data_IF_134891884433
#
_entry.id   IF_134891884433
#
_cell.length_a   1.000
_cell.length_b   1.000
_cell.length_c   1.000
_cell.angle_alpha   90.00
_cell.angle_beta   90.00
_cell.angle_gamma   90.00
#
_symmetry.space_group_name_H-M   'P 1'
#
loop_
_entity.id
_entity.type
_entity.pdbx_description
1 polymer ?
#
# COMPACT_ATOMS: atom_id res chain seq x y z
N UNK A 1 19.04 -50.98 -39.03
CA UNK A 1 18.13 -50.83 -37.87
C UNK A 1 18.74 -49.92 -36.85
N UNK A 2 19.85 -48.89 -36.86
CA UNK A 2 20.75 -48.73 -35.99
C UNK A 2 21.02 -46.97 -35.90
N UNK A 3 19.81 -46.01 -36.97
CA UNK A 3 20.32 -44.85 -36.76
C UNK A 3 19.51 -43.59 -36.39
N UNK A 4 18.20 -44.28 -35.68
CA UNK A 4 17.05 -43.27 -34.47
C UNK A 4 17.08 -43.48 -33.69
N UNK A 5 17.92 -44.21 -32.79
CA UNK A 5 17.79 -43.85 -31.90
C UNK A 5 18.81 -42.95 -30.82
N UNK A 6 19.94 -42.80 -31.71
CA UNK A 6 20.69 -41.38 -31.13
C UNK A 6 20.59 -39.87 -31.42
N UNK A 7 19.25 -39.95 -32.47
CA UNK A 7 18.82 -38.71 -33.04
C UNK A 7 18.01 -38.54 -31.97
N UNK A 8 17.42 -39.37 -30.93
CA UNK A 8 16.67 -39.20 -30.38
C UNK A 8 16.92 -38.44 -28.66
N UNK A 9 17.94 -39.61 -28.86
CA UNK A 9 18.60 -38.83 -27.68
C UNK A 9 19.28 -37.80 -27.37
N UNK A 10 19.90 -37.44 -28.51
CA UNK A 10 20.85 -35.99 -28.33
C UNK A 10 19.36 -34.67 -28.35
N UNK A 11 18.40 -34.91 -28.58
CA UNK A 11 17.43 -34.22 -28.99
C UNK A 11 16.82 -34.10 -27.12
N UNK A 12 16.42 -35.34 -26.82
CA UNK A 12 16.18 -35.37 -25.44
C UNK A 12 17.62 -34.26 -24.24
N UNK A 13 18.31 -34.71 -24.60
CA UNK A 13 19.49 -34.22 -23.49
C UNK A 13 19.54 -32.63 -24.25
N UNK A 14 19.87 -32.16 -25.18
CA UNK A 14 19.68 -30.74 -25.63
C UNK A 14 18.22 -29.85 -25.07
N UNK A 15 17.25 -30.57 -25.22
CA UNK A 15 15.97 -30.42 -24.17
C UNK A 15 16.38 -30.12 -22.95
N UNK A 16 16.68 -31.52 -22.71
CA UNK A 16 17.68 -30.93 -21.10
C UNK A 16 18.12 -30.20 -20.63
N UNK A 17 19.22 -29.68 -21.25
CA UNK A 17 20.25 -29.01 -20.98
C UNK A 17 19.18 -27.60 -21.30
N UNK A 18 18.40 -27.12 -22.19
CA UNK A 18 17.90 -26.20 -22.01
C UNK A 18 17.02 -25.81 -20.97
N UNK A 19 15.97 -26.53 -21.24
CA UNK A 19 15.55 -26.76 -19.40
C UNK A 19 15.88 -26.55 -18.13
N UNK A 20 17.22 -26.57 -17.89
CA UNK A 20 17.76 -26.61 -16.54
C UNK A 20 18.62 -25.58 -16.70
N UNK A 21 18.75 -25.09 -18.00
CA UNK A 21 19.35 -23.50 -18.03
C UNK A 21 18.22 -22.23 -17.79
N UNK A 22 17.29 -22.56 -18.56
CA UNK A 22 15.65 -21.93 -18.31
C UNK A 22 15.67 -21.70 -16.68
N UNK A 23 15.07 -22.57 -16.54
CA UNK A 23 14.44 -22.51 -14.88
C UNK A 23 15.62 -22.24 -13.89
N UNK A 24 16.68 -22.27 -14.26
CA UNK A 24 17.97 -21.48 -13.11
C UNK A 24 18.48 -20.23 -13.58
N UNK A 25 17.97 -19.52 -14.37
CA UNK A 25 17.77 -17.98 -14.96
C UNK A 25 16.28 -17.96 -14.15
N UNK A 26 15.62 -18.33 -14.40
CA UNK A 26 14.09 -17.65 -14.09
C UNK A 26 14.29 -18.20 -12.60
N UNK A 27 15.29 -18.54 -11.49
CA UNK A 27 15.21 -18.92 -10.35
C UNK A 27 16.36 -17.87 -9.71
N UNK A 28 17.37 -17.53 -10.68
CA UNK A 28 18.43 -16.27 -10.27
C UNK A 28 17.20 -14.94 -10.19
N UNK A 29 16.49 -14.84 -11.16
CA UNK A 29 16.00 -13.45 -11.70
C UNK A 29 14.40 -13.45 -10.45
N UNK A 30 14.10 -14.58 -10.01
CA UNK A 30 12.96 -14.70 -9.13
C UNK A 30 14.03 -14.02 -7.60
N UNK A 31 14.91 -14.80 -7.57
CA UNK A 31 15.87 -14.58 -6.20
C UNK A 31 15.97 -12.94 -6.02
N UNK A 32 16.64 -12.62 -7.39
CA UNK A 32 16.96 -11.02 -7.35
C UNK A 32 16.01 -10.14 -7.19
N UNK A 33 14.38 -10.79 -7.90
CA UNK A 33 13.37 -9.42 -7.65
C UNK A 33 13.00 -9.76 -5.94
N UNK A 34 13.31 -10.63 -5.16
CA UNK A 34 12.36 -10.95 -3.73
C UNK A 34 13.65 -9.94 -2.85
N UNK A 35 15.06 -10.15 -3.56
CA UNK A 35 15.83 -9.38 -2.67
C UNK A 35 15.45 -7.72 -2.78
N UNK A 36 15.13 -7.39 -4.31
CA UNK A 36 14.85 -5.92 -4.17
C UNK A 36 13.74 -5.37 -3.59
N UNK A 37 12.63 -6.51 -3.40
CA UNK A 37 11.60 -6.01 -3.11
C UNK A 37 11.24 -6.60 -1.81
N UNK A 38 12.15 -7.23 -1.18
CA UNK A 38 12.10 -6.88 0.20
C UNK A 38 13.42 -6.10 1.31
N UNK A 39 13.60 -5.48 0.82
CA UNK A 39 14.75 -4.74 1.57
C UNK A 39 14.38 -3.56 0.05
N UNK A 40 13.40 -2.57 0.39
CA UNK A 40 13.20 -1.08 -0.80
C UNK A 40 14.51 -0.16 0.16
N UNK A 41 15.50 -0.15 -1.15
CA UNK A 41 16.20 1.47 -1.10
C UNK A 41 15.17 2.45 -0.81
N UNK A 42 14.49 3.12 -0.07
CA UNK A 42 14.31 4.33 -0.14
C UNK A 42 14.40 5.34 -1.71
N UNK A 43 13.73 5.96 -1.81
CA UNK A 43 13.87 6.84 -3.59
C UNK A 43 14.14 8.00 -2.59
N UNK A 44 15.36 8.66 -3.30
CA UNK A 44 15.27 9.80 -3.73
C UNK A 44 14.38 10.87 -3.23
N UNK A 45 14.52 12.26 -2.99
CA UNK A 45 12.79 12.55 -2.14
C UNK A 45 12.33 13.44 -3.74
N UNK A 46 12.68 13.23 -5.14
CA UNK A 46 12.46 13.95 -5.71
C UNK A 46 11.24 13.42 -7.28
N UNK A 47 11.20 11.73 -6.91
CA UNK A 47 10.73 11.42 -8.18
C UNK A 47 9.16 10.57 -8.31
N UNK A 48 9.07 10.28 -7.10
CA UNK A 48 8.18 9.33 -6.84
C UNK A 48 6.47 10.18 -6.80
N UNK A 49 6.37 10.97 -5.68
CA UNK A 49 5.37 11.78 -5.30
C UNK A 49 5.72 13.36 -5.82
N UNK A 50 4.83 13.52 -7.43
CA UNK A 50 4.98 15.00 -7.54
C UNK A 50 4.02 15.60 -6.76
N UNK A 51 4.38 15.63 -5.67
CA UNK A 51 3.85 16.58 -4.43
C UNK A 51 4.73 17.88 -4.21
N UNK A 52 4.10 18.70 -5.16
CA UNK A 52 5.18 19.90 -5.71
C UNK A 52 3.41 21.03 -4.99
N UNK A 53 4.04 20.95 -3.46
CA UNK A 53 3.10 22.10 -2.99
C UNK A 53 3.58 23.24 -3.12
N UNK A 54 3.05 24.22 -3.73
CA UNK A 54 3.10 25.28 -4.19
C UNK A 54 3.20 26.46 -2.67
N UNK A 55 3.21 25.97 -1.84
CA UNK A 55 3.07 26.12 -0.26
C UNK A 55 3.31 25.19 1.03
N UNK A 56 3.78 24.44 1.40
CA UNK A 56 3.62 23.42 2.24
C UNK A 56 3.34 24.47 3.67
N UNK A 57 1.68 23.86 4.39
CA UNK A 57 1.53 24.66 5.58
C UNK A 57 2.70 24.02 6.78
N UNK A 58 2.80 24.53 7.41
CA UNK A 58 4.16 25.25 8.81
C UNK A 58 3.32 23.71 9.29
N UNK A 59 4.16 22.88 9.96
CA UNK A 59 3.89 21.60 11.08
C UNK A 59 3.77 22.20 12.33
N UNK A 60 3.21 21.31 13.08
CA UNK A 60 3.06 22.42 14.72
C UNK A 60 4.24 22.37 15.54
N UNK A 61 4.31 23.18 16.75
CA UNK A 61 4.99 23.50 17.08
C UNK A 61 5.94 22.23 18.36
N UNK A 62 7.26 22.01 18.60
CA UNK A 62 7.74 20.98 19.07
C UNK A 62 7.31 20.29 20.11
N UNK A 63 6.56 21.27 21.01
CA UNK A 63 5.69 21.28 22.06
C UNK A 63 4.48 20.57 21.98
N UNK A 64 4.03 20.16 20.57
CA UNK A 64 2.63 19.45 20.11
C UNK A 64 2.72 18.25 19.53
N UNK A 65 4.50 17.80 19.24
CA UNK A 65 5.24 16.67 18.77
C UNK A 65 5.52 15.65 19.87
N UNK A 66 5.37 14.59 19.77
CA UNK A 66 6.17 13.77 20.33
C UNK A 66 6.63 12.36 19.03
N UNK A 67 7.91 11.55 19.57
CA UNK A 67 7.99 10.23 19.09
C UNK A 67 7.66 9.17 19.81
N UNK A 68 7.13 8.06 19.42
CA UNK A 68 6.73 7.04 19.24
C UNK A 68 7.34 6.07 18.80
N UNK A 69 8.00 5.29 19.92
CA UNK A 69 8.44 3.59 19.62
C UNK A 69 7.21 2.84 19.94
N UNK A 70 7.23 1.94 19.47
CA UNK A 70 5.82 0.60 19.40
C UNK A 70 5.47 -0.61 18.70
N UNK A 71 5.69 -1.88 19.40
CA UNK A 71 5.57 -2.86 18.77
C UNK A 71 4.42 -3.58 18.20
N UNK A 72 4.50 -4.44 17.20
CA UNK A 72 3.58 -5.35 16.74
C UNK A 72 3.01 -6.45 17.49
N UNK A 73 1.91 -6.96 16.72
CA UNK A 73 1.77 -8.76 17.82
C UNK A 73 2.74 -9.42 16.84
N UNK A 74 3.50 -9.27 16.33
CA UNK A 74 4.55 -9.93 15.66
C UNK A 74 6.06 -10.15 16.24
N UNK A 75 5.83 -8.94 17.14
CA UNK A 75 7.01 -8.46 17.75
C UNK A 75 7.91 -7.37 17.01
N UNK A 76 7.32 -6.94 15.90
CA UNK A 76 8.23 -5.99 15.18
C UNK A 76 7.94 -4.62 15.64
N UNK A 77 9.57 -3.84 16.01
CA UNK A 77 9.27 -2.31 16.45
C UNK A 77 9.02 -1.34 15.46
N UNK A 78 8.18 -0.54 15.85
CA UNK A 78 8.18 0.23 14.80
C UNK A 78 8.46 2.15 15.20
N UNK A 79 8.75 2.93 14.61
CA UNK A 79 8.60 4.28 14.68
C UNK A 79 8.05 5.57 14.08
N UNK A 80 7.69 6.38 14.78
CA UNK A 80 5.96 7.13 14.32
C UNK A 80 6.46 8.52 15.16
N UNK A 81 5.54 9.14 14.54
CA UNK A 81 5.17 10.72 15.47
C UNK A 81 3.99 11.06 15.37
N UNK A 82 3.39 11.64 17.17
CA UNK A 82 2.34 11.91 17.60
C UNK A 82 2.34 13.50 17.48
N UNK A 83 1.24 13.53 16.46
CA UNK A 83 0.89 15.42 16.53
C UNK A 83 -0.19 15.66 17.04
N UNK A 84 -0.24 16.39 18.27
CA UNK A 84 -1.41 16.89 19.27
C UNK A 84 -2.06 18.02 18.94
N UNK A 85 -3.54 18.14 18.65
CA UNK A 85 -4.04 19.60 18.90
C UNK A 85 -3.95 19.86 20.33
N UNK A 86 -4.30 21.13 20.93
CA UNK A 86 -4.74 21.57 22.08
C UNK A 86 -5.79 20.94 22.74
N UNK A 87 -6.95 20.20 22.19
CA UNK A 87 -7.74 19.82 22.57
C UNK A 87 -8.31 18.40 22.15
N UNK A 88 -9.01 17.54 22.83
CA UNK A 88 -9.38 16.23 21.94
C UNK A 88 -10.20 16.53 20.62
N UNK A 89 -9.42 15.87 19.88
CA UNK A 89 -10.02 15.57 18.39
C UNK A 89 -9.92 13.97 17.64
N UNK A 90 -10.42 14.46 15.98
CA UNK A 90 -10.43 12.65 15.94
C UNK A 90 -8.63 13.10 15.28
N UNK A 91 -8.32 11.37 14.84
CA UNK A 91 -6.47 11.35 14.51
C UNK A 91 -6.60 10.60 13.29
N UNK A 92 -5.91 10.87 12.63
CA UNK A 92 -5.75 10.70 11.16
C UNK A 92 -4.39 10.21 11.27
N UNK A 93 -4.35 8.41 11.34
CA UNK A 93 -3.12 7.66 11.01
C UNK A 93 -2.64 7.52 9.12
N UNK A 94 -1.89 8.31 9.55
CA UNK A 94 -0.95 7.98 7.93
C UNK A 94 -0.18 7.06 7.49
N UNK A 95 -0.36 6.73 6.32
CA UNK A 95 0.12 4.93 6.38
C UNK A 95 0.95 5.51 4.55
N UNK A 96 2.27 5.15 4.56
CA UNK A 96 3.24 5.81 3.54
C UNK A 96 2.76 4.77 2.62
N UNK A 97 3.67 4.75 1.03
CA UNK A 97 3.60 4.21 0.23
C UNK A 97 5.01 2.85 0.62
N UNK A 98 5.75 2.05 -0.28
CA UNK A 98 6.70 1.44 -0.79
C UNK A 98 7.70 2.33 -0.92
N UNK A 99 8.61 2.26 -0.12
CA UNK A 99 9.64 2.82 -1.07
C UNK A 99 10.32 4.17 -0.52
N UNK A 100 9.49 4.43 0.56
CA UNK A 100 9.18 6.07 0.67
C UNK A 100 8.68 6.14 2.67
N UNK A 101 9.11 7.13 3.41
CA UNK A 101 8.96 6.97 4.90
C UNK A 101 8.34 8.05 5.16
N UNK A 102 7.74 8.06 6.28
CA UNK A 102 6.95 8.71 6.76
C UNK A 102 6.96 10.25 6.73
N UNK A 103 8.65 10.69 6.60
CA UNK A 103 9.25 12.16 6.50
C UNK A 103 8.35 12.52 4.74
N UNK A 104 7.94 11.64 3.55
CA UNK A 104 7.46 11.96 2.44
C UNK A 104 6.25 12.57 2.78
N UNK A 105 5.34 12.46 3.73
CA UNK A 105 3.92 12.35 4.02
C UNK A 105 3.48 13.61 5.17
N UNK A 106 5.04 14.39 5.67
CA UNK A 106 5.11 15.70 6.38
C UNK A 106 4.36 16.86 6.05
N UNK A 107 3.95 16.71 4.84
CA UNK A 107 3.12 17.75 3.89
C UNK A 107 1.79 17.93 4.31
N UNK A 108 1.08 16.63 3.54
CA UNK A 108 -0.23 16.38 4.03
C UNK A 108 -0.75 16.40 5.61
N UNK A 109 0.48 15.67 6.53
CA UNK A 109 0.30 15.91 7.91
C UNK A 109 -0.22 17.04 8.20
N UNK A 110 0.52 18.34 7.75
CA UNK A 110 0.32 19.50 8.08
C UNK A 110 -0.84 20.29 7.81
N UNK A 111 -0.78 20.04 6.22
CA UNK A 111 -2.69 19.71 5.87
C UNK A 111 -3.78 19.68 6.85
N UNK A 112 -3.44 18.24 7.19
CA UNK A 112 -4.70 17.56 7.97
C UNK A 112 -4.87 18.58 9.47
N UNK A 113 -3.33 18.43 10.21
CA UNK A 113 -3.09 19.36 11.45
C UNK A 113 -4.08 20.31 11.58
N UNK A 114 -3.74 21.40 10.34
CA UNK A 114 -4.17 22.62 10.48
C UNK A 114 -5.97 22.37 10.19
N UNK A 115 -6.39 21.31 9.92
CA UNK A 115 -7.95 21.03 9.71
C UNK A 115 -7.98 20.48 11.18
N UNK A 116 -7.84 20.71 12.04
CA UNK A 116 -7.77 20.34 13.46
C UNK A 116 -7.94 18.94 13.67
N UNK A 117 -7.14 18.16 13.00
CA UNK A 117 -7.10 16.56 12.76
C UNK A 117 -5.72 16.01 14.47
N UNK A 118 -5.42 15.37 15.17
CA UNK A 118 -4.50 14.70 15.13
C UNK A 118 -3.69 13.62 14.81
N UNK A 119 -2.34 13.83 14.81
CA UNK A 119 -2.12 12.88 13.47
C UNK A 119 -0.85 12.13 13.66
N UNK A 120 -0.81 10.67 13.55
CA UNK A 120 -0.31 9.66 13.51
C UNK A 120 0.49 9.38 12.23
N UNK A 121 1.74 10.05 12.32
CA UNK A 121 3.17 9.39 10.93
C UNK A 121 3.42 8.56 11.74
N UNK A 122 3.97 7.26 11.03
CA UNK A 122 5.00 5.85 11.29
C UNK A 122 5.13 5.99 9.61
N UNK A 123 6.50 4.63 9.99
CA UNK A 123 7.32 3.99 9.02
C UNK A 123 6.94 2.29 9.35
N UNK A 124 6.12 1.91 8.33
CA UNK A 124 6.32 0.62 8.08
C UNK A 124 7.57 -0.34 8.17
N UNK A 125 7.11 -1.82 8.94
CA UNK A 125 8.57 -2.37 8.71
C UNK A 125 9.64 -2.36 7.61
N UNK A 126 10.61 -2.47 7.60
CA UNK A 126 11.50 -2.34 6.78
C UNK A 126 11.70 -1.02 5.58
N UNK A 127 11.11 -0.10 6.21
CA UNK A 127 11.53 1.90 6.01
C UNK A 127 11.36 2.46 7.33
N UNK A 128 12.13 3.10 6.64
CA UNK A 128 12.50 4.69 7.47
C UNK A 128 13.34 4.23 8.54
N UNK A 129 12.65 4.60 10.32
CA UNK A 129 13.59 4.47 11.63
C UNK A 129 12.73 3.14 12.10
N UNK A 130 12.04 2.50 11.30
CA UNK A 130 11.18 1.21 11.71
C UNK A 130 12.16 0.37 11.72
N UNK A 131 12.14 -1.48 12.42
CA UNK A 131 12.95 -2.58 12.59
C UNK A 131 13.08 -2.64 10.94
N UNK A 132 14.44 -2.70 10.84
CA UNK A 132 15.12 -3.21 9.01
C UNK A 132 14.84 -5.06 9.30
N UNK A 133 14.12 -4.91 8.28
CA UNK A 133 13.28 -6.24 7.84
C UNK A 133 12.18 -6.33 6.72
N UNK A 134 12.09 -7.28 6.62
CA UNK A 134 11.53 -7.89 4.84
C UNK A 134 10.30 -7.05 5.13
N UNK A 135 9.96 -6.26 4.02
CA UNK A 135 8.51 -5.91 3.65
C UNK A 135 7.88 -7.08 2.59
N UNK A 136 6.72 -7.22 2.86
CA UNK A 136 6.00 -7.81 2.21
C UNK A 136 5.27 -7.25 0.78
N UNK A 137 5.16 -6.43 1.04
CA UNK A 137 4.27 -5.72 0.20
C UNK A 137 2.87 -4.82 0.15
N UNK A 138 2.47 -5.75 1.84
CA UNK A 138 0.75 -4.81 2.31
C UNK A 138 0.41 -6.16 3.23
N UNK A 139 1.14 -7.66 3.17
CA UNK A 139 0.43 -8.38 4.26
C UNK A 139 0.88 -8.66 5.34
N UNK A 140 2.12 -8.20 5.61
CA UNK A 140 3.05 -9.03 6.65
C UNK A 140 2.24 -6.64 7.41
N UNK A 141 2.20 -6.14 6.58
CA UNK A 141 2.00 -4.77 7.20
C UNK A 141 1.09 -4.28 7.53
N UNK A 142 -0.13 -4.82 7.50
CA UNK A 142 -1.73 -5.18 8.43
C UNK A 142 -0.99 -5.09 9.86
N UNK A 143 -0.48 -6.08 10.38
CA UNK A 143 -0.05 -5.80 11.86
C UNK A 143 0.57 -4.88 12.07
N UNK A 144 1.46 -4.18 11.13
CA UNK A 144 2.12 -2.67 11.89
C UNK A 144 1.11 -1.09 11.75
N UNK A 145 -0.31 -1.63 10.97
CA UNK A 145 -1.24 -0.41 10.96
C UNK A 145 -2.28 -1.16 11.80
N UNK A 146 -2.29 -2.55 12.96
CA UNK A 146 -3.09 -2.64 13.48
C UNK A 146 -2.40 -1.75 15.07
N UNK A 147 -0.94 -1.98 14.59
CA UNK A 147 -0.54 -1.59 16.64
C UNK A 147 -0.39 -0.09 16.22
N UNK A 148 -0.17 0.46 15.12
CA UNK A 148 -0.83 2.34 14.91
C UNK A 148 -2.10 2.82 15.52
N UNK A 149 -2.32 1.97 14.70
CA UNK A 149 -4.06 2.23 15.44
C UNK A 149 -4.46 2.31 17.11
N UNK A 150 -3.89 1.26 17.69
CA UNK A 150 -3.68 0.70 18.95
C UNK A 150 -2.87 1.67 19.50
N UNK A 151 -2.22 2.40 19.19
CA UNK A 151 -1.13 3.26 19.67
C UNK A 151 -2.08 4.55 19.47
N UNK A 152 -2.65 5.00 18.65
CA UNK A 152 -3.48 6.37 18.25
C UNK A 152 -4.81 6.36 19.52
N UNK A 153 -5.69 4.98 19.04
CA UNK A 153 -6.52 5.16 20.41
C UNK A 153 -6.01 5.60 21.67
N UNK A 154 -4.81 4.87 22.05
CA UNK A 154 -4.22 5.26 23.76
C UNK A 154 -4.14 6.47 23.78
N UNK A 155 -3.69 7.78 23.11
CA UNK A 155 -3.47 8.73 23.12
C UNK A 155 -4.74 9.65 23.43
N UNK A 156 -4.05 10.28 24.89
CA UNK A 156 -5.15 11.08 25.46
C UNK A 156 -6.43 12.51 24.46
N UNK A 157 -5.47 12.64 23.51
CA UNK A 157 -5.72 13.31 22.94
C UNK A 157 -6.74 13.20 21.80
N UNK A 158 -6.63 11.66 21.31
CA UNK A 158 -7.49 10.91 20.28
C UNK A 158 -9.20 10.94 20.81
N UNK A 159 -9.97 11.28 20.26
CA UNK A 159 -11.54 10.98 20.50
C UNK A 159 -11.78 9.85 19.82
N UNK A 160 -12.51 8.59 21.10
CA UNK A 160 -12.65 7.66 20.66
C UNK A 160 -13.91 7.40 19.33
N UNK A 161 -13.59 6.17 19.01
CA UNK A 161 -14.05 5.81 17.29
C UNK A 161 -14.18 6.37 16.81
N UNK A 162 -13.11 7.59 16.75
CA UNK A 162 -12.78 9.14 15.85
C UNK A 162 -11.41 8.76 14.82
N UNK A 163 -10.95 7.30 14.71
CA UNK A 163 -9.91 7.44 13.86
C UNK A 163 -9.90 7.41 12.55
N UNK A 164 -9.29 8.20 11.40
CA UNK A 164 -9.48 8.18 10.24
C UNK A 164 -8.45 7.33 10.00
N UNK A 165 -8.35 6.48 8.68
CA UNK A 165 -6.87 6.17 8.15
C UNK A 165 -7.02 6.97 6.58
N UNK A 166 -5.65 7.50 6.21
CA UNK A 166 -5.13 7.92 5.67
C UNK A 166 -4.27 7.27 4.81
N UNK A 167 -4.23 6.59 3.86
CA UNK A 167 -3.22 5.60 2.99
C UNK A 167 -2.52 5.85 1.68
N UNK A 168 -1.70 5.95 1.51
CA UNK A 168 -0.99 6.10 0.13
C UNK A 168 -0.60 4.89 -1.03
N UNK A 169 -0.88 4.57 -1.82
CA UNK A 169 -0.46 3.51 -2.53
C UNK A 169 0.01 2.05 -1.78
N UNK A 170 0.84 1.32 -1.09
CA UNK A 170 0.83 0.33 -0.46
C UNK A 170 0.07 0.63 1.00
N UNK A 171 0.51 2.23 1.48
CA UNK A 171 -0.32 2.45 2.76
C UNK A 171 -1.96 1.98 2.39
N UNK A 172 -2.48 2.99 1.34
CA UNK A 172 -3.71 2.98 1.17
C UNK A 172 -4.14 1.04 0.66
N UNK A 173 -3.24 0.41 0.48
CA UNK A 173 -3.57 -1.21 0.09
C UNK A 173 -3.93 -1.70 0.97
N UNK A 174 -2.84 -1.32 2.08
CA UNK A 174 -2.81 -2.14 3.83
C UNK A 174 -3.93 -1.79 4.57
N UNK A 175 -4.57 -0.40 4.72
CA UNK A 175 -5.99 0.31 4.81
C UNK A 175 -6.91 -1.11 4.46
N UNK A 176 -6.87 -1.33 3.38
CA UNK A 176 -8.15 -1.99 2.62
C UNK A 176 -8.02 -3.36 2.87
N UNK A 177 -6.41 -3.99 3.29
CA UNK A 177 -6.57 -5.25 3.91
C UNK A 177 -6.56 -5.37 5.22
N UNK A 178 -6.51 -4.42 6.08
CA UNK A 178 -6.37 -4.66 7.67
C UNK A 178 -8.23 -4.84 7.93
N UNK A 179 -8.52 -5.50 8.70
CA UNK A 179 -9.64 -5.92 9.22
C UNK A 179 -10.74 -4.62 9.88
N UNK A 180 -11.76 -4.64 10.05
CA UNK A 180 -12.83 -3.63 10.54
C UNK A 180 -12.02 -2.91 11.96
N UNK A 181 -11.85 -2.09 12.44
CA UNK A 181 -11.58 -1.76 13.74
C UNK A 181 -12.73 -1.06 14.40
N UNK A 182 -12.88 -1.33 15.42
CA UNK A 182 -13.90 -0.64 15.92
C UNK A 182 -13.74 1.35 16.12
N UNK A 183 -12.54 1.81 16.22
CA UNK A 183 -11.81 2.83 16.60
C UNK A 183 -11.92 3.60 15.29
N UNK A 184 -11.81 3.13 14.11
CA UNK A 184 -11.70 3.38 12.65
C UNK A 184 -13.27 4.48 12.42
N UNK A 185 -13.46 5.28 11.75
CA UNK A 185 -14.56 5.94 11.60
C UNK A 185 -14.43 5.56 9.91
N UNK A 186 -13.20 6.21 9.36
CA UNK A 186 -13.28 6.46 7.93
C UNK A 186 -12.07 5.88 7.51
N UNK A 187 -11.96 5.31 5.92
CA UNK A 187 -10.78 4.94 5.67
C UNK A 187 -10.64 6.47 3.91
N UNK A 188 -9.29 6.85 4.15
CA UNK A 188 -8.95 7.36 2.92
C UNK A 188 -7.68 6.63 1.92
N UNK A 189 -8.11 5.56 1.08
CA UNK A 189 -7.45 5.13 -0.13
C UNK A 189 -7.17 5.74 -1.15
N UNK A 190 -6.16 6.32 -1.57
CA UNK A 190 -5.13 6.77 -2.31
C UNK A 190 -4.30 6.46 -3.30
N UNK A 191 -4.95 6.05 -4.25
CA UNK A 191 -3.77 5.29 -5.20
C UNK A 191 -3.44 3.79 -4.92
N UNK A 192 -4.67 3.27 -4.26
CA UNK A 192 -4.38 1.10 -3.71
C UNK A 192 -3.99 0.76 -5.02
N UNK A 193 -3.61 -0.86 -4.85
CA UNK A 193 -3.88 -1.81 -5.50
C UNK A 193 -4.85 -2.78 -5.16
N UNK A 194 -5.46 -3.18 -6.40
CA UNK A 194 -6.27 -4.69 -5.87
C UNK A 194 -5.79 -5.66 -5.76
N UNK A 195 -4.30 -5.91 -6.61
CA UNK A 195 -4.31 -7.01 -6.41
C UNK A 195 -2.53 -7.17 -6.64
N UNK A 196 -1.48 -7.18 -5.52
CA UNK A 196 -0.36 -7.30 -5.62
C UNK A 196 0.42 -8.34 -6.84
N UNK A 197 -0.08 -9.54 -6.94
CA UNK A 197 0.96 -10.36 -8.13
C UNK A 197 0.83 -9.84 -9.26
N UNK A 198 -0.20 -8.52 -9.71
CA UNK A 198 -0.41 -8.07 -11.10
C UNK A 198 0.58 -6.70 -10.94
N UNK A 199 0.87 -6.31 -9.72
CA UNK A 199 1.89 -5.06 -9.80
C UNK A 199 3.11 -5.56 -10.28
N UNK A 200 3.50 -6.86 -9.55
CA UNK A 200 4.67 -7.36 -9.35
C UNK A 200 5.00 -7.81 -11.06
N UNK A 201 4.07 -8.51 -11.48
CA UNK A 201 4.11 -8.71 -13.13
C UNK A 201 4.59 -7.66 -13.61
N UNK A 202 3.76 -6.57 -13.76
CA UNK A 202 4.32 -5.21 -14.52
C UNK A 202 5.36 -4.91 -13.99
N UNK A 203 6.11 -4.80 -13.34
CA UNK A 203 7.04 -4.29 -12.72
C UNK A 203 8.18 -5.20 -13.25
N UNK A 204 7.93 -6.71 -12.78
CA UNK A 204 9.02 -7.75 -13.85
C UNK A 204 9.30 -7.53 -15.49
N UNK A 205 8.13 -6.72 -16.12
CA UNK A 205 7.97 -6.61 -18.03
C UNK A 205 8.78 -5.63 -17.72
N UNK A 206 8.25 -4.45 -16.81
CA UNK A 206 9.05 -3.38 -17.25
C UNK A 206 11.33 -3.07 -17.05
N UNK A 207 10.98 -4.01 -16.07
CA UNK A 207 12.73 -4.34 -16.18
C UNK A 207 13.12 -4.63 -17.44
N UNK A 208 12.03 -5.98 -18.06
CA UNK A 208 12.71 -7.13 -18.58
C UNK A 208 12.50 -6.06 -19.98
N UNK A 209 11.34 -5.34 -20.22
CA UNK A 209 11.62 -4.31 -21.32
C UNK A 209 12.51 -2.74 -21.19
N UNK A 210 13.42 -2.27 -20.16
CA UNK A 210 14.01 -1.88 -20.04
C UNK A 210 15.58 -2.03 -20.68
N UNK A 211 15.73 -3.61 -20.79
CA UNK A 211 17.00 -4.48 -21.22
C UNK A 211 17.01 -4.59 -23.17
N UNK A 212 17.67 -3.53 -23.83
CA UNK A 212 17.84 -3.36 -24.71
C UNK A 212 18.09 -4.91 -25.58
N UNK A 213 19.10 -5.74 -25.02
CA UNK A 213 19.45 -6.52 -25.69
C UNK A 213 18.20 -8.00 -25.68
N UNK A 214 17.17 -7.68 -24.90
CA UNK A 214 16.00 -8.72 -24.85
C UNK A 214 15.15 -8.54 -25.00
N UNK A 215 15.20 -7.11 -26.42
CA UNK A 215 13.92 -6.50 -27.29
C UNK A 215 13.17 -7.70 -27.90
N UNK A 216 14.03 -8.60 -28.45
CA UNK A 216 13.47 -9.81 -29.21
C UNK A 216 12.82 -10.75 -28.64
N UNK A 217 13.11 -11.01 -27.80
CA UNK A 217 12.03 -12.07 -26.58
C UNK A 217 10.76 -11.47 -26.07
N UNK A 218 10.05 -10.22 -26.46
CA UNK A 218 8.97 -9.00 -25.47
C UNK A 218 7.85 -10.28 -25.85
N UNK A 219 7.57 -10.70 -26.79
CA UNK A 219 6.71 -11.92 -27.03
C UNK A 219 6.77 -13.14 -25.43
N UNK A 220 7.93 -13.17 -25.01
CA UNK A 220 8.07 -13.84 -24.02
C UNK A 220 7.43 -13.61 -22.34
N UNK A 221 7.67 -12.00 -22.47
CA UNK A 221 7.73 -11.58 -21.37
C UNK A 221 6.26 -11.73 -20.48
N UNK A 222 5.08 -11.85 -20.68
CA UNK A 222 4.22 -12.13 -20.01
C UNK A 222 4.46 -13.91 -19.56
N UNK A 223 4.96 -14.44 -20.11
CA UNK A 223 5.11 -15.86 -19.57
C UNK A 223 6.43 -16.15 -18.51
N UNK A 224 7.52 -14.88 -18.46
CA UNK A 224 8.66 -14.98 -18.37
C UNK A 224 8.20 -14.10 -16.95
N UNK A 225 7.39 -13.17 -16.92
CA UNK A 225 6.69 -12.43 -16.03
C UNK A 225 5.95 -13.45 -14.70
N UNK A 226 5.13 -14.37 -15.49
CA UNK A 226 4.23 -15.00 -14.35
C UNK A 226 4.93 -16.14 -13.96
N UNK A 227 6.27 -16.63 -14.36
CA UNK A 227 7.05 -17.66 -13.74
C UNK A 227 7.46 -17.22 -12.31
N UNK A 228 8.55 -15.76 -12.93
CA UNK A 228 9.64 -15.18 -11.78
C UNK A 228 8.24 -14.80 -10.50
N UNK A 229 7.48 -14.33 -10.75
CA UNK A 229 6.51 -13.75 -9.96
C UNK A 229 5.87 -14.96 -9.04
N UNK A 230 5.46 -16.54 -9.10
CA UNK A 230 5.31 -17.88 -8.72
C UNK A 230 6.31 -18.05 -8.01
N UNK A 231 7.50 -17.89 -8.91
CA UNK A 231 8.81 -18.78 -7.85
C UNK A 231 9.03 -17.51 -6.44
N UNK A 232 8.97 -16.11 -6.82
CA UNK A 232 9.33 -15.15 -5.80
C UNK A 232 8.45 -15.71 -5.04
N UNK A 233 7.27 -16.04 -5.02
CA UNK A 233 6.37 -16.07 -3.79
C UNK A 233 6.41 -17.60 -2.93
N UNK A 234 7.00 -18.87 -3.46
CA UNK A 234 7.61 -19.31 -2.83
C UNK A 234 9.12 -19.07 -2.11
N UNK A 235 10.41 -18.45 -3.12
CA UNK A 235 11.26 -18.08 -2.09
C UNK A 235 11.06 -17.20 -1.13
N UNK A 236 9.75 -16.17 -0.84
CA UNK A 236 9.68 -15.07 -0.32
C UNK A 236 9.36 -15.83 0.93
N UNK A 237 8.43 -17.25 0.66
CA UNK A 237 7.44 -17.35 2.02
C UNK A 237 8.66 -18.16 2.79
N UNK A 238 9.74 -18.97 2.05
CA UNK A 238 10.56 -20.18 2.66
C UNK A 238 11.73 -19.07 3.19
N UNK A 239 11.88 -18.09 3.20
CA UNK A 239 12.76 -17.45 3.16
C UNK A 239 12.10 -16.51 4.23
N UNK A 240 11.22 -15.77 4.40
CA UNK A 240 10.80 -14.56 5.26
C UNK A 240 9.61 -15.67 6.31
N UNK A 241 8.63 -16.18 6.10
CA UNK A 241 7.74 -17.14 6.64
C UNK A 241 6.39 -16.39 6.66
N UNK A 242 6.40 -15.56 5.96
CA UNK A 242 4.93 -14.80 5.46
C UNK A 242 4.89 -15.05 3.82
N UNK A 243 3.75 -14.72 3.27
CA UNK A 243 3.42 -14.72 2.11
C UNK A 243 3.27 -13.63 1.40
N UNK A 244 4.03 -13.57 0.26
CA UNK A 244 3.76 -12.25 -1.01
C UNK A 244 2.38 -12.33 -1.69
N UNK A 245 1.67 -12.25 -0.89
CA UNK A 245 0.02 -11.97 -1.44
C UNK A 245 -0.59 -11.14 -0.54
N UNK A 246 -1.09 -9.90 -1.55
CA UNK A 246 -1.79 -9.27 -1.06
C UNK A 246 -2.71 -8.86 -1.69
N UNK A 247 -4.03 -8.79 -1.17
CA UNK A 247 -5.65 -8.61 -2.54
C UNK A 247 -6.66 -7.64 -1.63
N UNK A 248 -6.51 -6.75 -1.41
CA UNK A 248 -7.33 -4.93 -1.16
C UNK A 248 -8.67 -5.67 -1.50
N UNK A 249 -9.22 -5.93 -2.92
CA UNK A 249 -10.05 -6.05 -2.95
C UNK A 249 -10.95 -7.72 -2.94
N UNK A 250 -10.03 -8.18 -2.40
CA UNK A 250 -10.48 -9.77 -1.80
C UNK A 250 -10.99 -9.59 -0.31
N UNK A 251 -10.58 -8.63 0.38
CA UNK A 251 -10.19 -8.28 2.02
C UNK A 251 -11.95 -8.13 2.09
N UNK A 252 -12.48 -7.33 1.70
CA UNK A 252 -14.31 -7.33 1.79
C UNK A 252 -14.98 -8.23 1.86
N UNK A 253 -14.80 -9.49 1.44
CA UNK A 253 -15.42 -10.76 1.51
C UNK A 253 -15.37 -11.23 3.04
N UNK A 254 -14.13 -11.03 3.49
CA UNK A 254 -13.14 -11.42 5.06
C UNK A 254 -14.24 -10.13 6.15
N UNK A 255 -14.11 -9.09 5.44
CA UNK A 255 -14.79 -8.37 6.65
C UNK A 255 -16.38 -8.43 6.50
N UNK A 256 -16.94 -8.99 5.36
CA UNK A 256 -18.72 -8.68 5.74
C UNK A 256 -18.09 -10.23 6.87
N UNK A 257 -17.38 -11.54 6.33
CA UNK A 257 -17.49 -12.86 7.49
C UNK A 257 -17.26 -12.11 9.09
N UNK A 258 -16.39 -11.11 8.89
CA UNK A 258 -16.10 -10.74 11.12
C UNK A 258 -17.63 -10.06 11.63
N UNK A 259 -18.50 -9.05 10.77
CA UNK A 259 -19.20 -8.42 11.07
C UNK A 259 -20.54 -9.42 11.02
N UNK A 260 -20.89 -10.35 10.38
CA UNK A 260 -21.77 -10.99 10.62
C UNK A 260 -22.32 -11.46 11.80
N UNK A 261 -21.07 -11.64 13.33
CA UNK A 261 -20.88 -12.51 14.21
C UNK A 261 -21.76 -10.83 15.34
N UNK A 262 -21.27 -9.75 15.16
CA UNK A 262 -21.60 -8.37 15.62
C UNK A 262 -22.39 -7.57 15.63
N UNK A 263 -23.08 -7.59 17.05
CA UNK A 263 -24.33 -6.55 16.65
C UNK A 263 -24.11 -5.00 16.46
N UNK A 264 -22.89 -4.51 16.32
CA UNK A 264 -22.45 -3.39 16.13
C UNK A 264 -21.47 -2.47 15.27
N UNK A 265 -20.75 -3.66 14.53
CA UNK A 265 -19.68 -3.34 13.45
C UNK A 265 -20.70 -3.20 12.21
N UNK A 266 -20.76 -1.41 11.92
CA UNK A 266 -20.61 -1.19 10.29
C UNK A 266 -19.09 -1.33 9.88
N UNK A 267 -19.42 -1.41 8.46
CA UNK A 267 -18.19 -1.11 7.55
C UNK A 267 -17.66 0.40 7.51
N UNK A 268 -16.38 0.93 7.81
CA UNK A 268 -15.78 1.92 8.08
C UNK A 268 -16.11 2.90 6.38
N UNK A 269 -16.77 3.99 5.82
CA UNK A 269 -16.94 4.27 5.05
C UNK A 269 -15.64 4.73 4.04
N UNK A 270 -15.40 4.43 2.90
CA UNK A 270 -14.28 4.41 2.41
C UNK A 270 -13.86 5.44 1.21
N UNK A 271 -13.20 6.30 1.31
CA UNK A 271 -13.24 7.37 0.35
C UNK A 271 -11.75 6.74 -0.81
N UNK A 272 -11.74 6.32 -2.00
CA UNK A 272 -11.17 5.72 -2.70
C UNK A 272 -10.43 6.41 -3.62
N UNK A 273 -9.70 7.33 -3.64
CA UNK A 273 -9.42 8.35 -4.81
C UNK A 273 -8.02 7.46 -6.07
N UNK A 274 -8.09 8.04 -6.78
CA UNK A 274 -7.17 7.13 -7.81
C UNK A 274 -6.81 8.44 -9.09
N UNK A 275 -5.78 8.59 -9.55
CA UNK A 275 -5.49 9.10 -11.02
C UNK A 275 -5.16 8.53 -12.13
N UNK A 276 -6.34 8.84 -13.34
CA UNK A 276 -6.36 8.10 -14.44
C UNK A 276 -5.12 7.62 -15.06
N UNK A 277 -4.14 8.65 -15.07
CA UNK A 277 -2.79 8.43 -15.63
C UNK A 277 -1.65 7.54 -15.11
N UNK A 278 -2.40 6.78 -14.05
CA UNK A 278 -1.41 6.16 -12.67
C UNK A 278 -0.46 4.53 -13.79
N UNK A 279 0.59 4.99 -14.46
CA UNK A 279 1.25 4.23 -14.78
C UNK A 279 1.54 2.93 -14.07
N UNK A 280 1.53 3.31 -12.74
CA UNK A 280 2.41 2.17 -11.54
C UNK A 280 1.36 1.21 -11.64
N UNK A 281 0.14 2.25 -10.71
CA UNK A 281 -0.77 1.36 -10.75
C UNK A 281 -1.97 1.72 -11.26
N UNK A 282 -2.48 0.97 -12.42
CA UNK A 282 -3.33 1.55 -13.34
C UNK A 282 -4.72 1.40 -12.43
N UNK A 283 -5.74 2.45 -13.18
CA UNK A 283 -6.97 2.71 -12.75
C UNK A 283 -8.22 1.57 -12.91
N UNK A 284 -7.66 0.71 -13.32
CA UNK A 284 -8.55 -0.55 -13.43
C UNK A 284 -8.54 -1.25 -12.26
N UNK A 285 -7.21 -0.83 -10.93
CA UNK A 285 -7.28 -1.18 -9.77
C UNK A 285 -8.20 -1.17 -8.46
N UNK A 286 -8.36 0.61 -8.84
CA UNK A 286 -9.35 1.30 -8.07
C UNK A 286 -10.76 0.82 -9.01
N UNK A 287 -10.91 0.50 -10.13
CA UNK A 287 -12.48 0.44 -10.49
C UNK A 287 -12.63 -1.19 -9.92
N UNK A 288 -11.69 -2.20 -9.42
CA UNK A 288 -11.64 -3.58 -8.97
C UNK A 288 -12.24 -3.46 -7.82
N UNK A 289 -11.55 -2.54 -7.18
CA UNK A 289 -11.85 -2.15 -5.41
C UNK A 289 -13.27 -1.83 -5.25
N UNK A 290 -13.78 -0.60 -5.82
CA UNK A 290 -14.47 -0.26 -6.58
C UNK A 290 -16.08 -1.46 -6.22
N UNK A 291 -15.87 -2.40 -7.42
CA UNK A 291 -17.07 -3.32 -7.67
C UNK A 291 -17.31 -4.19 -6.88
N UNK A 292 -15.68 -4.81 -6.03
CA UNK A 292 -16.34 -5.45 -5.11
C UNK A 292 -16.65 -4.88 -3.36
N UNK A 293 -16.50 -3.37 -3.59
CA UNK A 293 -16.80 -2.60 -2.34
C UNK A 293 -18.51 -2.67 -2.59
N UNK A 294 -19.25 -2.42 -3.86
CA UNK A 294 -20.75 -2.56 -4.42
C UNK A 294 -20.85 -3.52 -4.11
N UNK A 295 -20.46 -5.61 -4.14
CA UNK A 295 -20.78 -6.18 -4.10
C UNK A 295 -20.86 -6.99 -2.57
N UNK A 296 -20.01 -6.16 -1.99
CA UNK A 296 -20.29 -6.29 -0.33
C UNK A 296 -20.95 -5.21 0.76
N UNK A 297 -21.91 -4.44 -0.50
CA UNK A 297 -22.38 -3.14 0.53
C UNK A 297 -21.62 -2.60 1.30
N UNK A 298 -20.49 -2.25 1.09
CA UNK A 298 -19.12 -1.66 1.57
C UNK A 298 -19.35 0.24 1.28
N UNK A 299 -19.68 0.71 2.28
CA UNK A 299 -20.04 2.64 1.68
C UNK A 299 -18.25 2.76 1.19
N UNK A 300 -18.47 3.26 -0.25
CA UNK A 300 -17.39 3.88 -0.62
C UNK A 300 -18.14 5.30 -1.48
N UNK A 301 -17.42 5.85 -1.46
CA UNK A 301 -17.29 7.19 -2.43
C UNK A 301 -16.05 6.82 -3.20
N UNK A 302 -15.83 7.13 -4.23
CA UNK A 302 -14.65 8.01 -5.90
C UNK A 302 -14.57 8.96 -6.32
N UNK A 303 -13.16 9.31 -6.32
CA UNK A 303 -13.00 10.57 -6.75
C UNK A 303 -11.45 10.05 -7.55
N UNK A 304 -12.23 9.78 -8.91
CA UNK A 304 -11.08 9.46 -10.06
C UNK A 304 -11.10 11.27 -10.80
N UNK A 305 -9.36 11.42 -10.87
CA UNK A 305 -9.00 12.61 -11.71
C UNK A 305 -7.97 12.12 -12.96
N UNK A 306 -8.83 12.64 -13.68
CA UNK A 306 -8.16 12.36 -15.24
C UNK A 306 -6.79 12.47 -15.64
N UNK A 307 -6.61 13.77 -15.07
CA UNK A 307 -4.66 13.90 -15.69
C UNK A 307 -4.09 13.65 -14.19
N UNK A 308 -4.83 12.92 -12.82
CA UNK A 308 -3.46 12.67 -11.99
C UNK A 308 -2.74 11.28 -12.44
N UNK A 309 -1.73 11.61 -12.00
CA UNK A 309 0.01 10.68 -12.19
C UNK A 309 -0.53 9.73 -10.76
N UNK A 310 0.28 8.73 -10.23
CA UNK A 310 -0.07 7.87 -9.29
C UNK A 310 0.14 9.05 -8.09
N UNK A 311 -0.46 8.98 -6.83
CA UNK A 311 -0.66 9.58 -6.27
C UNK A 311 -0.63 11.21 -6.28
N UNK A 312 -0.55 11.61 -7.65
CA UNK A 312 -0.63 12.34 -7.72
C UNK A 312 -1.99 13.47 -7.98
N UNK A 313 -3.37 13.24 -7.24
CA UNK A 313 -4.81 13.89 -7.46
C UNK A 313 -4.67 14.94 -6.26
N UNK A 314 -3.72 15.21 -5.01
CA UNK A 314 -3.58 16.30 -4.41
C UNK A 314 -2.75 17.20 -5.41
N UNK A 315 -1.77 17.09 -5.64
CA UNK A 315 -0.67 17.86 -6.72
C UNK A 315 -1.16 18.01 -7.90
N UNK A 316 -2.16 17.99 -8.82
CA UNK A 316 -3.28 17.71 -9.82
C UNK A 316 -3.87 19.12 -9.42
N UNK A 317 -5.14 18.98 -8.48
CA UNK A 317 -5.60 20.36 -7.88
C UNK A 317 -6.16 20.32 -6.50
N UNK A 318 -5.21 20.94 -5.66
CA UNK A 318 -4.74 20.85 -4.30
C UNK A 318 -6.63 21.24 -3.63
N UNK A 319 -7.31 22.22 -3.85
CA UNK A 319 -8.36 23.05 -3.59
C UNK A 319 -9.29 21.66 -3.56
N UNK A 320 -9.58 21.33 -4.16
CA UNK A 320 -10.42 20.11 -5.17
C UNK A 320 -9.95 18.97 -4.30
N UNK A 321 -9.23 18.36 -4.30
CA UNK A 321 -8.72 17.30 -3.22
C UNK A 321 -8.85 17.60 -2.06
N UNK A 322 -8.91 18.56 -1.32
CA UNK A 322 -9.04 19.30 0.27
C UNK A 322 -10.89 19.12 0.16
N UNK A 323 -11.46 19.72 -0.82
CA UNK A 323 -12.97 19.94 -1.04
C UNK A 323 -13.28 18.17 -0.71
N UNK A 324 -12.87 17.82 -1.55
CA UNK A 324 -13.95 16.23 -1.51
C UNK A 324 -13.17 15.67 -0.18
N UNK A 325 -12.14 15.64 0.48
CA UNK A 325 -11.91 15.17 1.95
C UNK A 325 -12.75 15.38 2.91
N UNK A 326 -13.12 17.15 2.83
CA UNK A 326 -13.50 17.83 3.79
C UNK A 326 -14.95 17.04 3.66
N UNK A 327 -15.67 17.05 2.82
CA UNK A 327 -16.83 16.81 2.65
C UNK A 327 -17.46 15.14 2.81
N UNK A 328 -16.11 14.64 2.28
CA UNK A 328 -16.49 12.69 3.07
C UNK A 328 -16.05 12.82 4.05
N UNK A 329 -15.58 13.43 5.11
CA UNK A 329 -14.69 13.29 6.88
C UNK A 329 -16.37 13.88 6.94
N UNK A 330 -16.91 15.56 6.84
CA UNK A 330 -17.97 15.67 7.21
C UNK A 330 -19.07 14.69 7.13
N UNK A 331 -19.41 14.23 5.99
CA UNK A 331 -20.47 13.08 6.06
C UNK A 331 -20.33 12.09 7.05
N UNK A 332 -19.61 11.56 7.61
CA UNK A 332 -19.25 10.65 8.28
C UNK A 332 -18.24 10.58 9.75
N UNK A 333 -17.69 11.73 9.99
CA UNK A 333 -17.39 12.34 11.46
C UNK A 333 -18.49 13.05 11.97
N UNK A 334 -19.17 13.72 11.36
CA UNK A 334 -19.85 15.00 11.82
C UNK A 334 -21.63 14.74 12.09
N UNK A 335 -21.66 14.43 13.73
CA UNK A 335 -22.77 15.19 14.55
C UNK A 335 -22.46 15.72 15.44
N UNK A 336 -20.78 16.38 15.40
CA UNK A 336 -20.33 17.11 17.20
C UNK A 336 -19.96 17.67 16.61
N UNK A 337 -18.69 18.45 15.53
CA UNK A 337 -17.67 19.21 15.12
C UNK A 337 -18.47 20.28 14.71
N UNK A 338 -18.27 21.80 15.44
CA UNK A 338 -18.59 22.94 14.70
C UNK A 338 -17.19 23.16 13.50
N UNK A 339 -17.81 23.65 12.57
CA UNK A 339 -16.91 24.19 11.42
C UNK A 339 -16.74 25.44 12.16
N UNK A 340 -15.19 25.68 12.07
CA UNK A 340 -14.71 26.83 12.59
C UNK A 340 -14.11 27.75 10.71
#
# INVERSE_FOLDING_TARGET
>A
MFGQHKWALGVASGMGVISVAATSGLAILAHYFVDQLSRPHTLPDQDLFTWKLPHPEPEPPASQKRSLLFRTSDGKLLSGDFWAQSHPAPTVVICHGYRITRAYLRPVAALEYKYGYNILLFDFRGHGESESVATSGGNAEVHDLEAALTVASQQPETLPGKIIIHGFSMGASVALLTPPHPEVAAIIADSPYARLDEILRQFVRWQLAGEPSLHHLRSTFPAVSWATVAISKVIFRLRFGHALIARPAASFKRWQAQVKGTTHQSFPPILLIHGAQDIAIPISHARQIAAQAQLYNIPLVTYFVEEAAHCGAYGHNPQEYIRVLQQFLARYLDSDFPHS
#
